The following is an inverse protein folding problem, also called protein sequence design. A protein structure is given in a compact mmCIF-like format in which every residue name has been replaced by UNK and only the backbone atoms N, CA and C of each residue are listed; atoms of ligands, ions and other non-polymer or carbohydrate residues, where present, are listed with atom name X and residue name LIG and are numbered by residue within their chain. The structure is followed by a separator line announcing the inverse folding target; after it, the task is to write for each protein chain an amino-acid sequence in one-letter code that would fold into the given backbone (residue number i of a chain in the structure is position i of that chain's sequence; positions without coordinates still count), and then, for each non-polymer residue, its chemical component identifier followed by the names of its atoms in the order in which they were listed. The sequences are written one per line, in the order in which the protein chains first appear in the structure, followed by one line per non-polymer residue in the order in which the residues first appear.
data_IF_271169553207
#
_entry.id   IF_271169553207
#
_cell.length_a   1.000
_cell.length_b   1.000
_cell.length_c   1.000
_cell.angle_alpha   90.00
_cell.angle_beta   90.00
_cell.angle_gamma   90.00
#
_symmetry.space_group_name_H-M   'P 1'
#
loop_
_entity.id
_entity.type
_entity.pdbx_description
1 polymer ?
#
# COMPACT_ATOMS: atom_id res chain seq x y z
N UNK A 1 11.07 -23.25 -12.23
CA UNK A 1 10.39 -22.65 -10.96
C UNK A 1 11.32 -21.37 -11.28
N UNK A 2 10.05 -19.94 -11.71
CA UNK A 2 11.19 -18.84 -11.45
C UNK A 2 10.87 -18.42 -10.40
N UNK A 3 11.86 -18.24 -9.53
CA UNK A 3 12.04 -17.05 -8.44
C UNK A 3 11.15 -16.14 -8.26
N UNK A 4 10.09 -15.47 -8.01
CA UNK A 4 9.19 -14.90 -7.34
C UNK A 4 10.16 -13.88 -6.71
N UNK A 5 11.07 -12.77 -7.99
CA UNK A 5 11.57 -11.90 -6.63
C UNK A 5 11.02 -10.72 -6.59
N UNK A 6 10.05 -10.57 -5.70
CA UNK A 6 9.56 -9.48 -5.57
C UNK A 6 10.31 -8.07 -5.43
N UNK A 7 11.56 -8.28 -5.10
CA UNK A 7 12.93 -7.24 -4.98
C UNK A 7 12.91 -5.95 -6.27
N UNK A 8 12.17 -6.36 -7.07
CA UNK A 8 11.73 -5.63 -8.32
C UNK A 8 10.64 -4.27 -8.24
N UNK A 9 9.66 -5.40 -7.57
CA UNK A 9 8.52 -4.57 -7.45
C UNK A 9 8.57 -3.72 -6.27
N UNK A 10 9.33 -2.52 -6.65
CA UNK A 10 9.11 -1.15 -5.42
C UNK A 10 9.36 0.55 -6.53
N UNK A 11 8.70 1.12 -5.89
CA UNK A 11 8.59 3.06 -6.10
C UNK A 11 10.10 2.83 -5.57
N UNK A 12 10.64 3.63 -7.18
CA UNK A 12 12.28 4.14 -6.91
C UNK A 12 12.01 5.51 -6.64
N UNK A 13 13.15 6.55 -6.21
CA UNK A 13 13.36 7.74 -6.66
C UNK A 13 12.37 8.38 -8.05
N UNK A 14 13.21 7.45 -9.62
CA UNK A 14 12.72 8.35 -10.49
C UNK A 14 11.24 7.82 -10.92
N UNK A 15 10.49 7.08 -10.19
CA UNK A 15 8.99 6.59 -10.50
C UNK A 15 7.87 7.95 -10.36
N UNK A 16 6.99 8.31 -11.17
CA UNK A 16 6.51 9.03 -11.55
C UNK A 16 5.21 8.93 -10.04
N UNK A 17 4.37 9.73 -9.83
CA UNK A 17 3.60 10.65 -8.33
C UNK A 17 2.75 10.07 -8.87
N UNK A 18 1.86 8.73 -7.96
CA UNK A 18 0.18 8.80 -8.41
C UNK A 18 -0.77 9.23 -9.07
N UNK A 19 -0.47 10.69 -8.74
CA UNK A 19 -1.08 12.13 -9.37
C UNK A 19 -0.53 11.96 -10.71
N UNK A 20 0.52 11.94 -11.81
CA UNK A 20 1.28 12.21 -12.26
C UNK A 20 0.32 11.39 -12.76
N UNK A 21 1.00 9.48 -12.82
CA UNK A 21 0.06 8.91 -13.70
C UNK A 21 -1.48 8.94 -13.76
N UNK A 22 -2.37 9.40 -12.94
CA UNK A 22 -3.74 9.87 -13.07
C UNK A 22 -3.93 10.72 -13.88
N UNK A 23 -2.88 12.23 -14.24
CA UNK A 23 -2.37 13.10 -15.31
C UNK A 23 -2.53 12.51 -16.40
N UNK A 24 -1.85 11.42 -16.38
CA UNK A 24 -1.41 10.70 -18.06
C UNK A 24 -2.12 10.33 -18.57
N UNK A 25 -3.15 9.18 -17.44
CA UNK A 25 -4.44 8.54 -18.29
C UNK A 25 -5.52 9.20 -18.36
N UNK A 26 -5.95 10.59 -17.81
CA UNK A 26 -7.00 11.71 -18.29
C UNK A 26 -6.21 12.54 -19.36
N UNK A 27 -5.03 11.91 -19.90
CA UNK A 27 -4.12 13.22 -21.08
C UNK A 27 -4.21 14.41 -20.97
N UNK A 28 -3.83 14.54 -19.15
CA UNK A 28 -4.18 16.17 -19.32
C UNK A 28 -2.76 16.69 -18.58
N UNK A 29 -1.53 15.36 -19.01
CA UNK A 29 -0.15 16.18 -19.05
C UNK A 29 0.36 16.76 -20.86
N UNK A 30 1.31 17.38 -20.83
CA UNK A 30 1.53 17.87 -21.91
C UNK A 30 2.63 16.69 -22.90
N UNK A 31 2.64 16.95 -23.68
CA UNK A 31 3.30 15.88 -25.20
C UNK A 31 4.94 15.39 -24.42
N UNK A 32 5.78 16.02 -24.30
CA UNK A 32 6.95 15.58 -23.73
C UNK A 32 6.55 14.69 -22.19
N UNK A 33 5.81 14.76 -21.63
CA UNK A 33 5.61 14.68 -20.41
C UNK A 33 4.70 13.19 -20.52
N UNK A 34 4.18 13.17 -20.82
CA UNK A 34 3.40 12.04 -21.77
C UNK A 34 4.30 10.92 -22.17
N UNK A 35 5.11 11.57 -23.01
CA UNK A 35 5.93 10.59 -23.66
C UNK A 35 7.08 10.00 -22.43
N UNK A 36 7.43 10.63 -21.45
CA UNK A 36 8.69 10.07 -20.51
C UNK A 36 7.55 9.61 -19.56
N UNK A 37 5.96 9.41 -19.14
CA UNK A 37 5.86 8.72 -18.21
C UNK A 37 5.17 7.36 -19.04
N UNK A 38 5.11 7.60 -20.58
CA UNK A 38 4.60 6.01 -20.74
C UNK A 38 5.89 5.40 -21.05
N UNK A 39 7.39 5.97 -21.51
CA UNK A 39 8.77 5.18 -21.46
C UNK A 39 9.17 4.64 -19.68
N UNK A 40 8.49 4.95 -19.40
CA UNK A 40 8.62 4.52 -17.79
C UNK A 40 7.39 3.65 -17.37
N UNK A 41 6.40 3.66 -17.78
CA UNK A 41 5.59 2.53 -17.40
C UNK A 41 5.99 1.23 -18.06
N UNK A 42 6.30 1.42 -19.41
CA UNK A 42 6.86 0.78 -20.45
C UNK A 42 8.21 -0.24 -19.28
N UNK A 43 8.72 0.37 -18.92
CA UNK A 43 10.10 -0.17 -18.12
C UNK A 43 10.13 -0.61 -16.24
N UNK A 44 9.21 0.02 -15.63
CA UNK A 44 9.22 -0.21 -14.45
C UNK A 44 7.58 -0.97 -13.88
N UNK A 45 7.62 -2.46 -13.88
CA UNK A 45 6.56 -3.45 -13.23
C UNK A 45 5.94 -2.67 -12.10
N UNK A 46 6.20 -2.10 -11.25
CA UNK A 46 5.34 -1.31 -10.02
C UNK A 46 4.62 -0.26 -10.16
N UNK A 47 4.85 0.46 -11.65
CA UNK A 47 4.39 1.85 -11.97
C UNK A 47 3.46 1.56 -12.94
N UNK A 48 3.92 0.02 -13.79
CA UNK A 48 2.73 -0.47 -14.94
C UNK A 48 1.23 -0.56 -14.20
N UNK A 49 1.68 -1.89 -12.95
CA UNK A 49 0.38 -2.18 -12.03
C UNK A 49 0.32 -1.25 -11.36
N UNK A 50 0.76 0.16 -10.67
CA UNK A 50 0.11 1.02 -10.75
C UNK A 50 -0.83 1.95 -11.60
N UNK A 51 -0.78 1.91 -12.42
CA UNK A 51 -1.21 2.52 -13.36
C UNK A 51 -2.67 1.41 -13.90
N UNK A 52 -2.45 0.50 -13.70
CA UNK A 52 -3.61 -0.47 -14.33
C UNK A 52 -4.90 -0.46 -12.39
N UNK A 53 -3.68 -0.48 -11.54
CA UNK A 53 -4.84 -0.39 -10.75
C UNK A 53 -5.85 1.18 -10.59
N UNK A 54 -5.01 2.28 -10.90
CA UNK A 54 -5.44 3.28 -10.93
C UNK A 54 -6.60 3.67 -12.35
N UNK A 55 -6.61 3.02 -13.25
CA UNK A 55 -7.45 3.41 -14.63
C UNK A 55 -8.54 1.91 -14.00
N UNK A 56 -8.49 0.78 -13.36
CA UNK A 56 -10.20 0.19 -13.30
C UNK A 56 -10.30 0.46 -12.09
N UNK A 57 -9.79 1.33 -10.80
CA UNK A 57 -10.65 1.63 -9.77
C UNK A 57 -10.18 2.51 -8.93
N UNK A 58 -9.99 4.05 -9.37
CA UNK A 58 -9.50 5.18 -9.32
C UNK A 58 -10.80 6.05 -9.87
N UNK A 59 -10.76 5.56 -10.81
CA UNK A 59 -11.87 5.72 -12.38
C UNK A 59 -13.63 6.75 -11.43
N UNK A 60 -14.01 5.73 -10.54
CA UNK A 60 -15.49 5.32 -9.84
C UNK A 60 -15.04 6.46 -8.42
N UNK A 61 -14.01 6.95 -8.02
CA UNK A 61 -13.94 7.78 -7.23
C UNK A 61 -14.24 9.50 -7.23
N UNK A 62 -15.77 9.41 -7.73
CA UNK A 62 -16.30 10.43 -7.71
C UNK A 62 -17.27 10.68 -6.43
N UNK A 63 -17.46 9.66 -5.69
CA UNK A 63 -18.54 8.99 -5.04
C UNK A 63 -17.57 8.63 -3.53
N UNK A 64 -17.75 9.32 -2.80
CA UNK A 64 -17.72 9.48 -1.41
C UNK A 64 -16.20 8.57 -0.62
N UNK A 65 -15.46 9.15 -1.03
CA UNK A 65 -14.08 9.08 0.43
C UNK A 65 -14.34 9.74 1.14
N UNK A 66 -15.55 8.77 2.18
CA UNK A 66 -15.65 9.45 3.79
C UNK A 66 -14.33 8.89 4.32
N UNK A 67 -13.84 10.21 4.74
CA UNK A 67 -12.56 10.35 5.75
C UNK A 67 -13.07 9.01 7.27
N UNK A 68 -12.60 8.23 6.75
CA UNK A 68 -13.27 7.48 8.07
C UNK A 68 -11.70 7.35 8.75
N UNK A 69 -12.17 8.09 10.16
CA UNK A 69 -10.72 8.11 11.52
C UNK A 69 -10.86 6.99 11.70
N UNK A 70 -9.37 6.62 12.05
CA UNK A 70 -8.97 5.06 12.47
C UNK A 70 -9.78 4.86 13.38
N UNK A 71 -10.16 4.14 13.79
CA UNK A 71 -11.06 3.18 14.90
C UNK A 71 -9.75 3.15 15.52
N UNK A 72 -9.98 3.95 17.32
CA UNK A 72 -9.03 3.62 18.15
C UNK A 72 -8.48 2.78 18.77
N UNK A 73 -8.84 1.15 18.50
CA UNK A 73 -8.23 -0.19 18.75
C UNK A 73 -7.15 0.02 17.61
N UNK A 74 -7.57 -0.05 16.26
CA UNK A 74 -6.22 0.15 15.46
C UNK A 74 -4.85 1.13 15.35
N UNK A 75 -5.68 2.63 15.67
CA UNK A 75 -4.86 3.85 16.17
C UNK A 75 -3.76 3.52 17.01
N UNK A 76 -4.42 2.70 18.34
CA UNK A 76 -3.43 2.49 19.12
C UNK A 76 -2.48 1.07 19.05
N UNK A 77 -3.01 -0.14 18.32
CA UNK A 77 -1.78 -0.85 17.53
C UNK A 77 -0.96 -0.15 16.91
N UNK A 78 -0.99 0.50 15.90
CA UNK A 78 -0.16 1.66 15.13
C UNK A 78 1.05 1.93 16.08
N UNK A 79 0.53 2.74 16.75
CA UNK A 79 1.20 3.45 17.92
C UNK A 79 2.13 2.66 18.41
N UNK A 80 1.28 1.21 19.43
CA UNK A 80 2.63 0.35 19.53
C UNK A 80 3.70 -0.56 19.17
N UNK A 81 2.78 -0.83 17.71
CA UNK A 81 4.29 -0.98 16.66
C UNK A 81 5.04 -0.51 15.84
N UNK A 82 4.64 1.06 15.74
CA UNK A 82 5.61 2.10 15.19
C UNK A 82 6.57 3.23 16.07
N UNK A 83 6.00 3.23 17.95
CA UNK A 83 6.33 3.88 18.22
C UNK A 83 7.52 2.81 19.65
N UNK A 84 7.52 1.81 19.26
CA UNK A 84 8.57 0.72 20.30
C UNK A 84 9.89 0.39 18.91
N UNK A 85 11.11 0.81 19.72
CA UNK A 85 12.17 0.29 18.40
C UNK A 85 12.45 -1.45 18.51
N UNK A 86 11.68 -1.53 19.33
CA UNK A 86 11.66 -3.85 19.06
C UNK A 86 10.36 -4.38 19.07
N UNK A 87 9.70 -3.49 18.40
CA UNK A 87 8.62 -4.32 17.75
C UNK A 87 8.24 -5.14 16.67
N UNK A 88 8.49 -6.84 17.46
CA UNK A 88 9.07 -7.80 16.17
C UNK A 88 7.26 -8.06 16.17
N UNK A 89 6.79 -8.29 14.55
CA UNK A 89 5.71 -9.06 14.44
C UNK A 89 5.39 -10.00 15.51
N UNK A 90 5.97 -11.02 15.38
CA UNK A 90 6.47 -12.03 16.56
C UNK A 90 5.67 -11.80 17.70
N UNK A 91 6.15 -10.57 18.66
CA UNK A 91 5.77 -10.30 19.60
C UNK A 91 3.90 -10.06 19.75
N UNK A 92 3.45 -9.25 18.67
CA UNK A 92 2.17 -9.24 18.58
C UNK A 92 1.01 -10.64 18.30
N UNK A 93 1.77 -11.46 17.61
CA UNK A 93 0.99 -13.06 17.48
C UNK A 93 1.21 -13.79 19.01
N UNK A 94 2.35 -13.59 19.56
CA UNK A 94 2.23 -14.13 20.99
C UNK A 94 1.02 -13.28 21.91
N UNK A 95 1.04 -12.07 21.82
CA UNK A 95 0.38 -11.25 22.78
C UNK A 95 -1.40 -11.56 22.39
N UNK A 96 -1.82 -11.73 21.26
CA UNK A 96 -2.74 -11.99 20.46
C UNK A 96 -3.19 -13.46 20.56
N UNK A 97 -2.59 -14.14 20.67
CA UNK A 97 -2.86 -15.77 20.95
C UNK A 97 -2.81 -16.10 22.53
N UNK A 98 -1.95 -15.36 23.15
CA UNK A 98 -1.76 -15.26 24.55
C UNK A 98 -3.08 -14.81 25.51
N UNK A 99 -4.17 -14.11 24.78
CA UNK A 99 -5.43 -14.10 25.50
C UNK A 99 -6.45 -15.12 25.25
N UNK A 100 -6.12 -16.17 24.67
CA UNK A 100 -7.12 -17.41 24.42
C UNK A 100 -7.16 -18.46 25.34
N UNK A 101 -5.52 -18.29 26.35
CA UNK A 101 -5.47 -19.25 27.77
C UNK A 101 -6.42 -18.57 28.63
N UNK A 102 -7.81 -18.80 28.21
CA UNK A 102 -9.16 -19.16 29.36
C UNK A 102 -8.21 -19.77 30.38
N UNK A 103 -7.73 -19.27 31.81
CA UNK A 103 -7.96 -20.83 32.72
C UNK A 103 -9.29 -21.31 32.92
N UNK A 104 -8.66 -22.84 31.96
CA UNK A 104 -9.78 -24.09 32.61
C UNK A 104 -8.73 -24.27 33.71
N UNK A 105 -8.91 -24.15 34.92
CA UNK A 105 -9.04 -24.85 36.66
C UNK A 105 -9.72 -24.37 37.58
N UNK A 106 -11.04 -24.96 37.36
CA UNK A 106 -11.67 -25.15 38.36
C UNK A 106 -12.94 -25.96 38.10
N UNK A 107 -12.39 -27.07 38.42
CA UNK A 107 -13.24 -28.40 39.08
C UNK A 107 -12.68 -29.69 39.49
#
# INVERSE_FOLDING_TARGET
MHTSSTVRFRKLKGCPSAETILLFVETKLGLEKQQEVATHLAACDFCGAEMHLLVNHCATVSGFFQLCEMPLPLQRLAENILGSETFTLVKLVEKVHGTDRLSLTDA
#
